data_IF_213994763148
#
_entry.id   IF_213994763148
#
_cell.length_a   1.000
_cell.length_b   1.000
_cell.length_c   1.000
_cell.angle_alpha   90.00
_cell.angle_beta   90.00
_cell.angle_gamma   90.00
#
_symmetry.space_group_name_H-M   'P 1'
#
loop_
_entity.id
_entity.type
_entity.pdbx_description
1 polymer ?
#
# COMPACT_ATOMS: atom_id res chain seq x y z
N UNK A 1 2.80 3.60 10.60
CA UNK A 1 3.76 3.13 9.96
C UNK A 1 4.86 3.75 9.54
N UNK A 2 5.67 3.91 10.44
CA UNK A 2 7.09 4.39 9.95
C UNK A 2 8.39 3.87 9.96
N UNK A 3 8.79 3.55 8.83
CA UNK A 3 10.13 2.99 9.26
C UNK A 3 10.60 2.16 7.74
N UNK A 4 11.59 1.22 7.82
CA UNK A 4 11.94 0.71 6.84
C UNK A 4 11.30 -0.43 6.09
N UNK A 5 10.74 -0.62 5.23
CA UNK A 5 9.69 -1.37 4.38
C UNK A 5 10.65 -2.06 3.19
N UNK A 6 10.41 -3.53 2.54
CA UNK A 6 10.88 -4.29 1.89
C UNK A 6 9.49 -4.21 0.77
N UNK A 7 9.87 -4.08 -0.75
CA UNK A 7 9.13 -4.71 -1.10
C UNK A 7 9.54 -5.41 -2.39
N UNK A 8 9.01 -6.58 -2.55
CA UNK A 8 9.16 -7.68 -3.40
C UNK A 8 8.21 -7.48 -4.69
N UNK A 9 9.23 -7.98 -5.83
CA UNK A 9 8.11 -7.41 -7.61
C UNK A 9 8.25 -9.23 -7.71
N UNK A 10 7.19 -9.93 -7.83
CA UNK A 10 6.95 -11.16 -8.12
C UNK A 10 5.99 -11.39 -9.90
N UNK A 11 6.87 -11.72 -10.39
CA UNK A 11 6.04 -12.48 -11.47
C UNK A 11 4.49 -12.81 -11.71
N UNK A 12 3.73 -12.77 -12.04
CA UNK A 12 2.15 -12.97 -11.73
C UNK A 12 1.63 -14.78 -11.89
N UNK A 13 2.84 -15.63 -12.99
CA UNK A 13 2.85 -16.50 -12.17
C UNK A 13 3.42 -17.04 -10.94
N UNK A 14 4.63 -16.94 -10.58
CA UNK A 14 5.19 -17.25 -9.29
C UNK A 14 4.69 -16.64 -7.28
N UNK A 15 3.27 -16.91 -7.94
CA UNK A 15 2.14 -16.45 -6.99
C UNK A 15 2.68 -17.14 -5.26
N UNK A 16 3.52 -18.29 -5.16
CA UNK A 16 4.44 -19.15 -4.45
C UNK A 16 5.34 -18.21 -3.85
N UNK A 17 5.28 -16.85 -3.72
CA UNK A 17 6.37 -16.24 -2.38
C UNK A 17 6.50 -17.28 -1.26
N UNK A 18 7.59 -17.73 -0.67
CA UNK A 18 8.21 -18.18 0.78
C UNK A 18 7.66 -17.28 1.54
N UNK A 19 7.29 -17.34 2.85
CA UNK A 19 7.05 -16.37 3.93
C UNK A 19 8.24 -15.44 4.38
N UNK A 20 8.35 -13.68 3.17
CA UNK A 20 9.15 -13.24 4.33
C UNK A 20 8.95 -12.81 5.88
N UNK A 21 10.19 -12.70 6.91
CA UNK A 21 9.84 -12.57 7.98
C UNK A 21 9.45 -10.64 8.01
N UNK A 22 7.81 -10.76 7.76
CA UNK A 22 7.58 -9.49 8.21
C UNK A 22 7.13 -8.78 9.84
N UNK A 23 6.83 -7.74 9.97
CA UNK A 23 7.12 -7.68 11.51
C UNK A 23 5.70 -7.09 12.02
N UNK A 24 4.83 -6.89 10.71
CA UNK A 24 3.61 -6.86 10.69
C UNK A 24 3.00 -6.72 9.58
N UNK A 25 1.52 -6.10 9.37
CA UNK A 25 0.74 -6.65 8.27
C UNK A 25 1.77 -6.12 6.54
N UNK A 26 1.65 -7.01 6.06
CA UNK A 26 1.84 -7.44 4.42
C UNK A 26 0.81 -6.75 3.83
N UNK A 27 1.09 -5.66 2.68
CA UNK A 27 0.13 -5.77 1.76
C UNK A 27 0.62 -6.66 0.04
N UNK A 28 -0.32 -7.07 -0.95
CA UNK A 28 0.05 -7.54 -1.82
C UNK A 28 -0.98 -6.85 -2.88
N UNK A 29 -0.16 -6.36 -3.80
CA UNK A 29 -1.07 -5.64 -4.85
C UNK A 29 -0.95 -6.64 -6.34
N UNK A 30 -1.47 -6.00 -7.12
CA UNK A 30 -1.62 -6.74 -8.49
C UNK A 30 -1.77 -5.36 -9.05
N UNK A 31 -0.56 -4.98 -10.12
CA UNK A 31 -0.47 -3.97 -10.79
C UNK A 31 -0.33 -4.12 -12.23
N UNK A 32 -0.60 -3.61 -13.48
CA UNK A 32 -0.60 -3.82 -14.80
C UNK A 32 -0.44 -2.48 -15.52
N UNK A 33 0.20 -2.82 -16.83
CA UNK A 33 0.40 -1.00 -17.30
C UNK A 33 -0.54 -1.67 -18.34
N UNK A 34 -1.00 0.37 -19.22
CA UNK A 34 -1.46 -0.16 -20.36
C UNK A 34 -1.07 -0.62 -21.20
N UNK A 35 -2.05 -1.51 -21.85
CA UNK A 35 -1.75 -2.02 -23.23
C UNK A 35 -0.55 -3.01 -23.51
N UNK A 36 0.20 -3.41 -22.24
CA UNK A 36 1.50 -3.84 -22.60
C UNK A 36 1.36 -5.88 -22.23
N UNK A 37 0.05 -6.08 -21.49
CA UNK A 37 0.04 -7.04 -20.93
C UNK A 37 0.86 -7.79 -19.63
N UNK A 38 1.98 -6.44 -19.00
CA UNK A 38 2.76 -6.45 -18.15
C UNK A 38 2.35 -6.06 -17.13
N UNK A 39 2.01 -7.64 -16.17
CA UNK A 39 1.58 -7.09 -15.02
C UNK A 39 2.85 -7.88 -14.12
N UNK A 40 2.70 -7.13 -12.83
CA UNK A 40 3.34 -7.88 -11.62
C UNK A 40 2.64 -7.44 -10.39
N UNK A 41 3.12 -8.30 -8.98
CA UNK A 41 2.79 -8.52 -7.87
C UNK A 41 3.27 -7.73 -7.08
N UNK A 42 3.17 -6.48 -6.55
CA UNK A 42 3.97 -6.07 -5.39
C UNK A 42 3.17 -6.95 -3.96
N UNK A 43 4.63 -7.11 -3.16
CA UNK A 43 4.67 -7.36 -1.75
C UNK A 43 5.24 -6.73 -0.99
N UNK A 44 4.27 -6.02 0.12
CA UNK A 44 5.26 -5.03 0.54
C UNK A 44 5.07 -4.91 2.27
N UNK A 45 6.03 -4.67 2.96
CA UNK A 45 5.89 -5.41 4.26
C UNK A 45 6.71 -4.24 5.21
N UNK A 46 6.80 -4.39 6.54
CA UNK A 46 7.58 -3.46 7.14
C UNK A 46 8.74 -4.59 7.75
N UNK A 47 9.77 -3.89 7.91
CA UNK A 47 11.24 -5.08 8.39
C UNK A 47 11.41 -4.76 9.88
N UNK A 48 12.13 -5.26 10.69
CA UNK A 48 12.64 -4.65 11.66
C UNK A 48 14.17 -4.08 10.94
N UNK A 49 14.44 -2.79 11.97
CA UNK A 49 15.90 -2.09 11.77
C UNK A 49 16.97 -3.05 12.21
N UNK A 50 17.90 -2.99 11.61
CA UNK A 50 19.12 -4.09 12.43
C UNK A 50 18.66 -5.26 11.87
N UNK A 51 17.77 -6.23 11.49
CA UNK A 51 17.58 -7.79 10.89
C UNK A 51 18.56 -7.87 10.39
N UNK A 52 19.28 -9.32 10.39
CA UNK A 52 20.63 -9.38 9.92
C UNK A 52 20.65 -9.91 8.45
N UNK A 53 19.53 -10.53 8.17
CA UNK A 53 18.74 -10.54 6.86
C UNK A 53 16.97 -10.16 6.58
N UNK A 54 17.50 -9.44 5.56
CA UNK A 54 16.43 -8.79 4.90
C UNK A 54 15.47 -9.73 3.76
N UNK A 55 14.23 -9.87 3.43
CA UNK A 55 13.92 -10.56 2.57
C UNK A 55 14.80 -9.63 1.23
N UNK A 56 14.58 -10.29 0.33
CA UNK A 56 14.91 -10.28 -1.59
C UNK A 56 14.18 -9.20 -1.75
N UNK A 57 14.75 -8.19 -2.31
CA UNK A 57 13.31 -7.04 -3.08
C UNK A 57 14.02 -5.41 -2.43
N UNK A 58 13.54 -4.43 -2.63
CA UNK A 58 13.25 -3.10 -2.89
C UNK A 58 13.44 -2.80 -1.41
N UNK A 59 14.30 -2.34 -1.17
CA UNK A 59 14.48 -1.51 0.61
C UNK A 59 13.92 -0.48 0.67
N UNK A 60 13.78 0.69 1.05
CA UNK A 60 13.61 2.18 1.20
C UNK A 60 12.85 2.18 2.56
N UNK A 61 13.05 3.80 3.02
CA UNK A 61 12.11 4.02 4.14
C UNK A 61 11.31 4.85 3.77
N UNK A 62 9.95 4.39 4.44
CA UNK A 62 8.57 4.84 4.23
C UNK A 62 8.04 5.56 5.27
N UNK A 63 7.45 7.04 5.29
CA UNK A 63 7.68 8.09 6.44
C UNK A 63 5.89 8.39 6.33
N UNK A 64 5.18 8.45 7.27
CA UNK A 64 3.78 8.92 7.78
C UNK A 64 4.45 10.66 7.80
N UNK A 65 3.84 11.55 6.66
CA UNK A 65 4.75 12.83 7.16
C UNK A 65 3.55 13.82 7.61
N UNK A 66 2.13 13.01 7.88
CA UNK A 66 1.49 13.49 8.84
C UNK A 66 2.08 13.60 10.29
N UNK A 67 2.38 12.67 11.30
CA UNK A 67 3.14 11.82 12.14
C UNK A 67 4.12 13.39 12.58
N UNK A 68 4.44 13.52 13.44
CA UNK A 68 4.87 14.48 14.61
C UNK A 68 6.23 15.36 13.48
N UNK A 69 6.15 16.28 13.29
CA UNK A 69 6.98 17.06 12.19
C UNK A 69 8.37 17.18 12.66
N UNK A 70 8.83 16.95 14.26
CA UNK A 70 10.13 16.60 14.70
C UNK A 70 10.71 14.92 14.27
N UNK A 71 10.07 14.48 13.65
CA UNK A 71 10.56 13.04 13.13
C UNK A 71 11.57 13.10 11.98
N UNK A 72 12.96 13.22 12.56
CA UNK A 72 14.17 13.31 11.50
C UNK A 72 14.13 12.53 10.17
N UNK A 73 13.30 11.47 10.19
CA UNK A 73 13.35 10.49 9.10
C UNK A 73 12.76 10.69 8.17
N UNK A 74 12.31 12.15 8.31
CA UNK A 74 11.39 12.75 7.04
C UNK A 74 12.41 13.10 6.12
N UNK A 75 13.71 13.74 6.57
CA UNK A 75 14.81 14.07 5.94
C UNK A 75 15.32 13.20 4.59
N UNK A 76 15.47 11.85 5.15
CA UNK A 76 16.08 10.71 4.40
C UNK A 76 14.77 9.64 3.85
N UNK A 77 13.56 10.10 4.08
CA UNK A 77 12.07 9.13 3.43
C UNK A 77 12.29 8.88 2.13
N UNK A 78 12.42 8.07 1.30
CA UNK A 78 11.99 7.77 -0.17
C UNK A 78 10.65 7.89 -0.14
N UNK A 79 9.97 7.15 0.36
CA UNK A 79 8.50 7.44 0.25
C UNK A 79 7.70 8.04 1.65
N UNK A 80 6.59 8.88 0.89
CA UNK A 80 5.81 10.08 1.82
C UNK A 80 4.34 9.73 1.78
N UNK A 81 4.49 9.23 3.22
CA UNK A 81 2.52 9.01 3.21
C UNK A 81 1.49 9.89 3.99
N UNK A 82 0.46 10.27 3.75
CA UNK A 82 -0.50 10.48 4.63
C UNK A 82 -1.78 9.47 4.87
N UNK A 83 -1.86 9.83 6.05
CA UNK A 83 -3.06 8.59 6.55
C UNK A 83 -4.89 8.67 6.58
N UNK A 84 -4.55 10.41 6.50
CA UNK A 84 -6.35 11.18 6.61
C UNK A 84 -6.49 10.89 4.87
N UNK A 85 -8.11 10.86 4.73
CA UNK A 85 -8.42 11.14 3.27
C UNK A 85 -8.69 12.37 3.32
N UNK A 86 -8.38 12.66 2.16
CA UNK A 86 -8.46 14.12 2.08
C UNK A 86 -9.72 14.45 0.37
N UNK A 87 -9.99 15.58 0.49
CA UNK A 87 -10.53 16.34 -1.48
C UNK A 87 -9.36 16.12 -2.25
N UNK A 88 -10.16 15.37 -3.01
CA UNK A 88 -9.19 15.72 -4.37
C UNK A 88 -8.11 16.93 -4.88
N UNK A 89 -8.63 18.66 -4.46
CA UNK A 89 -7.82 19.90 -4.51
C UNK A 89 -6.90 19.77 -3.64
N UNK A 90 -7.28 19.37 -2.04
CA UNK A 90 -6.12 19.38 -1.04
C UNK A 90 -5.58 18.63 -0.91
N UNK A 91 -5.41 17.00 -1.67
CA UNK A 91 -4.82 16.16 -1.28
C UNK A 91 -3.62 16.64 -2.73
N UNK A 92 -4.09 17.06 -3.73
CA UNK A 92 -2.80 17.72 -4.81
C UNK A 92 -1.85 18.92 -4.10
N UNK A 93 -2.50 19.89 -3.23
CA UNK A 93 -1.75 20.64 -2.62
C UNK A 93 -0.87 20.12 -1.78
N UNK A 94 -1.38 19.17 -0.73
CA UNK A 94 -0.31 18.33 -0.07
C UNK A 94 0.56 17.78 -0.57
N UNK A 95 0.15 17.06 -1.60
CA UNK A 95 1.59 16.39 -2.17
C UNK A 95 2.51 17.18 -2.60
N UNK A 96 1.85 18.04 -3.69
CA UNK A 96 3.09 19.29 -3.96
C UNK A 96 3.93 20.20 -2.80
N UNK A 97 3.28 20.43 -1.77
CA UNK A 97 4.14 20.45 -0.82
C UNK A 97 5.17 19.71 0.14
N UNK A 98 4.26 18.26 0.08
CA UNK A 98 5.12 17.38 1.18
C UNK A 98 6.64 17.40 0.16
N UNK A 99 6.44 16.98 -1.91
CA UNK A 99 7.42 16.69 -2.30
C UNK A 99 8.61 17.46 -2.33
N UNK A 100 8.16 18.85 -2.16
CA UNK A 100 9.07 19.84 -2.47
C UNK A 100 9.68 20.19 -1.20
N UNK A 101 9.45 20.11 -0.07
CA UNK A 101 9.81 20.03 1.42
C UNK A 101 10.82 19.00 1.57
N UNK A 102 10.43 17.95 1.03
CA UNK A 102 11.27 16.88 1.18
C UNK A 102 11.97 16.19 -0.39
N UNK A 103 13.31 16.76 -0.86
CA UNK A 103 13.69 16.41 -2.07
C UNK A 103 14.23 15.24 -1.76
N UNK A 104 14.50 14.20 -1.11
CA UNK A 104 15.24 12.99 -0.94
C UNK A 104 13.33 11.90 -1.57
N UNK A 105 12.44 12.54 -1.45
CA UNK A 105 11.49 11.75 -1.56
C UNK A 105 10.95 11.22 -3.11
N UNK A 106 10.95 10.02 -2.99
CA UNK A 106 10.85 9.20 -4.69
C UNK A 106 9.35 9.25 -4.58
N UNK A 107 8.23 9.01 -3.59
CA UNK A 107 7.01 8.77 -3.99
C UNK A 107 6.71 9.47 -2.87
N UNK A 108 5.56 10.58 -3.29
CA UNK A 108 4.19 10.55 -1.96
C UNK A 108 3.04 10.32 -2.38
N UNK A 109 2.10 9.98 -1.35
CA UNK A 109 0.84 9.54 -1.55
C UNK A 109 -0.05 9.58 -0.51
N UNK A 110 -1.47 9.91 -0.41
CA UNK A 110 -2.33 9.93 0.68
C UNK A 110 -3.70 9.13 -0.50
N UNK A 111 -4.26 8.68 0.86
CA UNK A 111 -5.34 8.39 0.88
C UNK A 111 -6.96 9.78 0.21
N UNK A 112 -7.70 9.54 -0.80
CA UNK A 112 -8.52 10.18 -1.08
C UNK A 112 -9.95 10.33 -0.28
N UNK A 113 -11.45 11.38 0.38
CA UNK A 113 -12.15 11.04 0.53
C UNK A 113 -13.59 10.29 -0.19
N UNK A 114 -13.19 10.46 -1.26
CA UNK A 114 -14.13 9.79 -2.50
C UNK A 114 -13.48 8.56 -2.91
N UNK A 115 -12.71 7.57 -2.33
CA UNK A 115 -12.00 6.20 -2.22
C UNK A 115 -10.80 6.50 -3.06
N UNK A 116 -9.92 5.48 -2.89
CA UNK A 116 -8.44 5.46 -3.70
C UNK A 116 -7.67 6.51 -3.42
N UNK A 117 -6.44 6.44 -3.69
CA UNK A 117 -5.18 6.96 -3.50
C UNK A 117 -4.94 7.99 -4.63
N UNK A 118 -3.92 9.66 -4.11
CA UNK A 118 -3.38 9.89 -4.59
C UNK A 118 -2.23 10.03 -4.61
N UNK A 119 -1.38 9.90 -6.08
CA UNK A 119 0.27 9.61 -5.74
C UNK A 119 0.56 10.70 -6.36
N UNK A 120 2.23 11.11 -6.52
CA UNK A 120 2.87 12.08 -7.06
C UNK A 120 4.24 11.48 -6.71
N UNK A 121 5.30 11.25 -7.90
CA UNK A 121 6.64 11.38 -8.63
C UNK A 121 7.45 12.12 -7.76
N UNK A 122 8.24 12.08 -7.00
CA UNK A 122 8.85 13.07 -6.55
C UNK A 122 10.37 13.61 -7.14
N UNK A 123 10.88 14.33 -6.92
CA UNK A 123 12.28 14.79 -7.44
C UNK A 123 13.09 13.45 -7.81
N UNK A 124 13.51 12.68 -6.25
CA UNK A 124 14.33 11.85 -6.87
C UNK A 124 14.07 10.78 -7.49
N UNK A 125 12.53 10.75 -8.25
CA UNK A 125 12.32 9.59 -9.05
C UNK A 125 12.88 10.03 -10.59
N UNK A 126 14.11 10.41 -10.21
CA UNK A 126 14.78 10.82 -11.73
C UNK A 126 14.13 10.92 -12.91
N UNK A 127 13.30 11.87 -13.38
CA UNK A 127 12.66 12.06 -14.10
C UNK A 127 11.44 11.34 -14.75
N UNK A 128 11.14 10.67 -13.98
CA UNK A 128 9.85 9.65 -14.07
C UNK A 128 8.49 10.39 -13.23
N UNK A 129 8.59 11.61 -13.76
CA UNK A 129 7.73 12.47 -12.80
C UNK A 129 6.76 12.66 -14.19
N UNK A 130 5.68 13.09 -13.49
CA UNK A 130 4.53 13.54 -14.18
C UNK A 130 3.55 14.02 -13.01
N UNK A 131 2.28 14.79 -13.19
CA UNK A 131 1.52 15.53 -12.52
C UNK A 131 0.55 14.39 -11.66
N UNK A 132 0.37 14.79 -10.21
CA UNK A 132 -0.55 13.97 -9.71
C UNK A 132 -1.75 13.12 -10.42
N UNK A 133 -1.42 11.81 -9.47
CA UNK A 133 -2.59 10.84 -10.40
C UNK A 133 -3.17 9.68 -9.11
N UNK A 134 -4.52 9.76 -9.91
CA UNK A 134 -5.34 9.25 -9.31
C UNK A 134 -5.36 7.70 -9.08
N UNK A 135 -5.21 6.49 -8.14
CA UNK A 135 -4.50 5.27 -8.59
C UNK A 135 -5.49 4.52 -7.23
N UNK A 136 -5.42 2.80 -7.76
CA UNK A 136 -6.05 1.90 -7.08
C UNK A 136 -7.33 2.58 -6.29
N UNK A 137 -8.19 2.57 -6.89
CA UNK A 137 -9.47 2.90 -6.29
C UNK A 137 -10.33 1.82 -5.16
N UNK A 138 -9.83 0.37 -5.78
CA UNK A 138 -10.24 -0.59 -4.98
C UNK A 138 -9.17 -0.66 -3.66
N UNK A 139 -7.89 -0.05 -3.12
CA UNK A 139 -7.31 -0.02 -1.93
C UNK A 139 -8.08 1.08 -0.84
N UNK A 140 -8.45 0.77 -0.14
CA UNK A 140 -9.14 1.43 1.32
C UNK A 140 -7.95 2.42 1.98
N UNK A 141 -8.25 3.58 3.02
CA UNK A 141 -7.65 4.27 3.14
C UNK A 141 -6.69 3.99 4.14
N UNK A 142 -6.77 2.69 4.81
CA UNK A 142 -5.86 2.10 6.00
C UNK A 142 -4.74 1.29 5.79
N UNK A 143 -4.51 1.52 3.88
CA UNK A 143 -3.61 0.68 3.67
C UNK A 143 -1.88 1.22 3.35
N UNK A 144 -1.56 2.44 4.18
CA UNK A 144 -0.06 2.81 4.24
C UNK A 144 1.14 2.06 2.99
N UNK A 145 1.12 1.32 3.31
CA UNK A 145 1.47 0.34 2.40
C UNK A 145 1.75 0.37 0.77
N UNK A 146 0.39 1.09 0.49
CA UNK A 146 0.57 1.24 -1.02
C UNK A 146 1.52 2.21 -1.57
N UNK A 147 1.62 2.97 -0.84
CA UNK A 147 2.31 4.03 -1.54
C UNK A 147 4.20 3.21 -1.78
N UNK A 148 4.98 1.96 -1.03
CA UNK A 148 5.75 1.60 -1.39
C UNK A 148 5.76 0.56 -2.39
N UNK A 149 4.43 0.18 -2.35
CA UNK A 149 4.09 -1.01 -3.56
C UNK A 149 4.54 0.12 -5.13
N UNK A 150 3.66 1.62 -4.77
CA UNK A 150 4.03 2.30 -5.89
C UNK A 150 5.14 2.56 -6.21
N UNK A 151 6.22 2.67 -4.67
CA UNK A 151 7.26 3.04 -5.49
C UNK A 151 8.42 2.20 -5.88
N UNK A 152 8.04 0.56 -5.78
CA UNK A 152 8.78 -0.64 -6.30
C UNK A 152 8.27 -0.01 -7.95
N UNK A 153 7.32 -0.25 -8.27
CA UNK A 153 6.42 0.06 -9.83
C UNK A 153 7.93 1.48 -10.53
N UNK A 154 8.37 2.46 -9.82
CA UNK A 154 9.05 3.29 -10.32
C UNK A 154 10.56 2.96 -10.51
N UNK A 155 10.57 2.45 -9.18
CA UNK A 155 12.47 2.16 -9.32
C UNK A 155 12.20 1.16 -10.40
N UNK A 156 11.07 -0.31 -11.03
CA UNK A 156 11.41 -0.88 -11.97
C UNK A 156 11.55 -0.24 -13.51
N UNK A 157 11.74 1.13 -13.14
CA UNK A 157 12.05 1.26 -14.65
C UNK A 157 10.44 2.38 -15.32
N UNK A 158 9.07 2.37 -14.54
CA UNK A 158 7.87 2.43 -15.24
C UNK A 158 7.72 4.00 -14.54
N UNK A 159 6.67 4.63 -15.11
CA UNK A 159 5.74 5.80 -14.57
C UNK A 159 4.51 5.82 -13.89
N UNK A 160 3.73 6.69 -13.01
CA UNK A 160 2.72 6.67 -12.64
C UNK A 160 1.77 6.65 -13.80
N UNK A 161 1.83 7.35 -14.86
CA UNK A 161 0.95 7.33 -15.77
C UNK A 161 0.66 6.30 -16.66
N UNK A 162 1.87 5.38 -16.36
CA UNK A 162 1.66 3.77 -17.69
C UNK A 162 0.82 2.84 -16.76
N UNK A 163 0.44 3.33 -15.03
CA UNK A 163 -0.33 2.21 -14.11
C UNK A 163 -1.84 2.21 -14.72
N UNK A 164 -2.35 1.43 -15.42
CA UNK A 164 -3.79 0.87 -15.70
C UNK A 164 -4.33 0.54 -14.37
N UNK A 165 -4.43 -0.14 -13.59
CA UNK A 165 -4.99 -0.74 -12.55
C UNK A 165 -4.01 -1.12 -10.99
N UNK A 166 -4.90 -0.88 -10.19
CA UNK A 166 -3.80 -1.75 -8.87
C UNK A 166 -5.05 -2.17 -7.87
N UNK A 167 -4.99 -3.15 -8.06
CA UNK A 167 -5.93 -4.27 -7.19
C UNK A 167 -5.52 -5.24 -6.02
N UNK A 168 -5.91 -4.86 -4.86
CA UNK A 168 -5.33 -5.57 -3.75
C UNK A 168 -5.64 -7.25 -3.90
N UNK A 169 -4.36 -8.01 -3.49
CA UNK A 169 -5.29 -9.54 -3.81
C UNK A 169 -5.14 -9.65 -2.39
N UNK A 170 -6.47 -10.47 -2.11
CA UNK A 170 -6.41 -11.21 -1.15
C UNK A 170 -5.49 -12.13 -0.54
N UNK A 171 -5.08 -11.37 0.48
CA UNK A 171 -4.05 -12.44 1.88
C UNK A 171 -4.94 -13.93 1.87
N UNK A 172 -4.43 -14.81 1.47
CA UNK A 172 -5.18 -16.17 1.91
C UNK A 172 -4.47 -16.06 3.85
N UNK A 173 -5.71 -16.34 4.62
CA UNK A 173 -5.58 -16.16 5.89
C UNK A 173 -3.69 -17.14 6.03
N UNK A 174 -3.01 -16.30 6.57
CA UNK A 174 -1.93 -17.83 7.22
C UNK A 174 -2.25 -18.79 7.72
N UNK A 175 -2.32 -20.16 7.15
CA UNK A 175 -3.13 -21.10 8.06
C UNK A 175 -2.39 -21.36 9.22
N UNK A 176 -2.62 -20.58 10.62
CA UNK A 176 -2.52 -21.06 11.77
C UNK A 176 -3.78 -22.47 11.75
N UNK A 177 -2.77 -23.36 12.19
CA UNK A 177 -3.67 -24.33 12.76
C UNK A 177 -4.22 -23.85 14.05
N UNK A 178 -5.36 -23.65 14.09
CA UNK A 178 -6.60 -23.02 15.08
C UNK A 178 -7.43 -24.80 14.89
N UNK A 179 -6.96 -25.33 16.42
CA UNK A 179 -7.96 -26.70 16.44
C UNK A 179 -9.24 -26.50 15.84
N UNK A 180 -10.01 -27.74 15.86
CA UNK A 180 -11.35 -27.71 15.83
C UNK A 180 -12.10 -27.43 17.26
N UNK A 181 -13.37 -26.23 16.71
CA UNK A 181 -14.21 -25.79 17.58
C UNK A 181 -14.61 -25.06 17.17
N UNK A 182 -15.90 -25.59 17.69
CA UNK A 182 -17.78 -25.15 16.99
C UNK A 182 -17.92 -24.15 16.79
N UNK A 183 -18.43 -23.47 15.84
CA UNK A 183 -19.66 -22.51 16.00
C UNK A 183 -21.04 -22.68 15.78
N UNK A 184 -21.44 -23.31 16.18
CA UNK A 184 -23.11 -23.68 16.03
C UNK A 184 -23.82 -22.60 16.84
N UNK A 185 -25.01 -22.61 16.39
CA UNK A 185 -25.95 -21.55 16.87
C UNK A 185 -25.77 -19.59 16.71
N UNK A 186 -27.00 -19.08 16.21
CA UNK A 186 -28.18 -19.61 15.66
C UNK A 186 -28.92 -18.68 14.87
N UNK A 187 -29.62 -19.10 14.29
CA UNK A 187 -31.13 -18.80 13.14
C UNK A 187 -32.36 -19.14 14.06
N UNK A 188 -32.89 -17.89 14.77
CA UNK A 188 -33.77 -17.54 15.37
C UNK A 188 -34.64 -17.27 14.30
N UNK A 189 -35.27 -17.93 13.94
CA UNK A 189 -36.81 -17.70 13.21
C UNK A 189 -37.79 -17.59 14.04
N UNK A 190 -38.79 -16.18 13.72
CA UNK A 190 -39.84 -16.00 14.25
C UNK A 190 -40.70 -16.59 13.94
N UNK A 191 -41.29 -17.45 14.56
CA UNK A 191 -42.96 -18.24 14.41
C UNK A 191 -43.73 -17.22 14.86
N UNK A 192 -44.73 -16.74 14.16
CA UNK A 192 -45.89 -16.25 14.96
C UNK A 192 -47.11 -16.76 14.65
N UNK A 193 -47.30 -17.61 16.04
CA UNK A 193 -48.50 -18.48 15.71
C UNK A 193 -49.92 -17.70 16.34
N UNK A 194 -50.69 -18.22 15.63
CA UNK A 194 -52.37 -17.65 15.71
C UNK A 194 -53.09 -18.19 16.98
N UNK A 195 -53.76 -16.97 17.50
CA UNK A 195 -55.38 -17.54 18.15
C UNK A 195 -55.60 -18.76 19.59
N UNK A 196 -56.23 -18.78 20.20
CA UNK A 196 -57.62 -18.66 20.78
C UNK A 196 -57.86 -18.09 22.14
N UNK A 197 -58.32 -17.43 22.78
CA UNK A 197 -59.50 -17.60 23.59
C UNK A 197 -60.27 -16.18 23.30
#
# INVERSE_FOLDING_TARGET
>A
MSGLVVVRLLAPEGEAAGPGRWVGPVLRVRMGAVGSGAEVIAEAGQVRAGARTLPEGDEHCAVNAEAAPENRRLACADVLYGVRPRPPASAVHWLTGVTARHPSCALAAVPLSGGGWLALAGSAARGRGGGPRVVAEAVGPDQPLLASCLHAWLVEGRTLAELAYVRPLRQAAAGGRTAAGACAHSKRRASAGLVTS
#
